data_IF_687007215701
#
_entry.id   IF_687007215701
#
_cell.length_a   1.000
_cell.length_b   1.000
_cell.length_c   1.000
_cell.angle_alpha   90.00
_cell.angle_beta   90.00
_cell.angle_gamma   90.00
#
_symmetry.space_group_name_H-M   'P 1'
#
loop_
_entity.id
_entity.type
_entity.pdbx_description
1 polymer ?
#
# COMPACT_ATOMS: atom_id res chain seq x y z
N UNK A 1 3.44 20.55 -19.25
CA UNK A 1 2.27 20.54 -18.68
C UNK A 1 2.14 19.12 -17.67
N UNK A 2 1.46 19.73 -16.51
CA UNK A 2 0.97 18.61 -15.32
C UNK A 2 0.34 17.69 -15.81
N UNK A 3 0.88 16.51 -16.06
CA UNK A 3 -0.65 15.64 -16.05
C UNK A 3 -0.96 15.48 -14.88
N UNK A 4 -2.38 15.83 -14.58
CA UNK A 4 -3.19 15.47 -13.37
C UNK A 4 -3.26 14.07 -13.15
N UNK A 5 -2.58 14.01 -12.00
CA UNK A 5 -2.53 12.56 -11.24
C UNK A 5 -3.82 12.70 -10.96
N UNK A 6 -5.11 11.94 -11.76
CA UNK A 6 -5.96 11.53 -11.85
C UNK A 6 -6.17 10.08 -10.87
N UNK A 7 -6.34 10.05 -9.90
CA UNK A 7 -7.14 9.41 -8.96
C UNK A 7 -8.42 8.56 -9.11
N UNK A 8 -8.10 7.51 -9.57
CA UNK A 8 -9.15 6.29 -9.55
C UNK A 8 -9.48 5.18 -8.25
N UNK A 9 -10.28 4.70 -8.57
CA UNK A 9 -11.23 3.67 -7.70
C UNK A 9 -10.89 2.52 -8.19
N UNK A 10 -10.28 1.38 -8.08
CA UNK A 10 -10.63 -0.13 -8.65
C UNK A 10 -10.62 -1.40 -7.69
N UNK A 11 -11.25 -2.00 -7.53
CA UNK A 11 -11.40 -3.46 -7.39
C UNK A 11 -10.13 -4.36 -7.54
N UNK A 12 -9.36 -5.28 -7.11
CA UNK A 12 -8.64 -5.86 -6.84
C UNK A 12 -8.07 -6.77 -8.05
N UNK A 13 -9.15 -7.74 -8.15
CA UNK A 13 -9.69 -8.08 -9.82
C UNK A 13 -8.98 -7.12 -10.64
N UNK A 14 -9.40 -6.07 -10.90
CA UNK A 14 -9.48 -5.28 -11.92
C UNK A 14 -7.65 -4.35 -12.02
N UNK A 15 -6.88 -4.28 -10.98
CA UNK A 15 -5.51 -4.69 -11.20
C UNK A 15 -4.93 -5.59 -11.15
N UNK A 16 -5.43 -6.96 -12.24
CA UNK A 16 -4.87 -8.22 -12.14
C UNK A 16 -4.50 -8.84 -11.05
N UNK A 17 -4.73 -8.67 -9.79
CA UNK A 17 -4.38 -9.19 -8.48
C UNK A 17 -4.83 -11.01 -8.27
N UNK A 18 -4.01 -12.05 -8.06
CA UNK A 18 -4.85 -13.48 -8.06
C UNK A 18 -5.88 -13.81 -7.44
N UNK A 19 -6.42 -14.35 -7.65
CA UNK A 19 -8.03 -15.05 -6.82
C UNK A 19 -7.44 -15.01 -5.00
N UNK A 20 -6.19 -15.45 -4.64
CA UNK A 20 -6.00 -15.85 -3.67
C UNK A 20 -5.90 -14.53 -3.00
N UNK A 21 -5.16 -13.41 -3.23
CA UNK A 21 -4.90 -12.36 -2.71
C UNK A 21 -6.03 -11.22 -2.82
N UNK A 22 -6.90 -11.47 -3.61
CA UNK A 22 -8.05 -10.35 -3.76
C UNK A 22 -8.83 -11.54 -2.31
N UNK A 23 -8.70 -12.60 -2.35
CA UNK A 23 -9.30 -12.96 -0.71
C UNK A 23 -9.15 -12.45 0.68
N UNK A 24 -7.27 -12.36 0.58
CA UNK A 24 -7.08 -11.52 1.41
C UNK A 24 -7.12 -9.78 1.63
N UNK A 25 -7.54 -9.59 0.52
CA UNK A 25 -8.16 -7.92 0.55
C UNK A 25 -9.56 -8.18 1.36
N UNK A 26 -10.08 -8.35 0.70
CA UNK A 26 -11.85 -8.91 1.11
C UNK A 26 -11.63 -9.29 2.89
N UNK A 27 -10.69 -10.14 3.48
CA UNK A 27 -10.59 -10.63 4.73
C UNK A 27 -9.75 -9.17 5.53
N UNK A 28 -9.20 -8.15 5.11
CA UNK A 28 -8.29 -6.98 5.85
C UNK A 28 -9.61 -5.86 5.79
N UNK A 29 -10.27 -5.62 4.30
CA UNK A 29 -11.62 -4.40 4.48
C UNK A 29 -12.13 -5.23 5.62
N UNK A 30 -12.96 -6.21 5.45
CA UNK A 30 -13.85 -6.77 6.45
C UNK A 30 -13.12 -6.72 8.39
N UNK A 31 -12.06 -6.66 8.76
CA UNK A 31 -11.45 -6.23 9.69
C UNK A 31 -11.34 -4.69 9.75
N UNK A 32 -10.40 -4.35 9.03
CA UNK A 32 -10.69 -2.64 8.78
C UNK A 32 -12.07 -2.31 9.08
N UNK A 33 -13.21 -2.48 8.73
CA UNK A 33 -14.94 -2.20 8.88
C UNK A 33 -15.03 -2.80 10.34
N UNK A 34 -14.47 -3.66 10.73
CA UNK A 34 -14.69 -3.83 12.41
C UNK A 34 -14.04 -3.43 13.23
N UNK A 35 -12.97 -3.15 12.78
CA UNK A 35 -11.90 -1.59 14.04
C UNK A 35 -12.77 -0.52 13.72
N UNK A 36 -13.10 0.06 12.21
CA UNK A 36 -14.01 1.05 12.19
C UNK A 36 -15.16 0.97 13.28
N UNK A 37 -16.30 0.01 13.16
CA UNK A 37 -17.12 0.27 13.55
C UNK A 37 -17.25 -0.03 15.51
N UNK A 38 -16.14 -0.64 15.74
CA UNK A 38 -15.66 -1.01 17.26
C UNK A 38 -15.39 0.20 18.36
N UNK A 39 -14.87 1.47 17.06
CA UNK A 39 -14.05 2.45 17.55
C UNK A 39 -14.88 3.41 17.17
N UNK A 40 -15.32 4.15 18.14
CA UNK A 40 -16.36 5.50 18.13
C UNK A 40 -15.95 6.72 17.68
N UNK A 41 -14.91 7.04 17.80
CA UNK A 41 -14.07 8.17 17.62
C UNK A 41 -13.36 8.48 16.18
N UNK A 42 -12.80 7.22 16.14
CA UNK A 42 -12.66 6.45 14.66
C UNK A 42 -13.25 7.21 13.43
N UNK A 43 -13.39 7.62 11.96
CA UNK A 43 -14.30 8.65 11.05
C UNK A 43 -14.12 6.82 10.16
N UNK A 44 -12.41 7.02 9.20
CA UNK A 44 -12.01 6.06 8.20
C UNK A 44 -10.87 5.48 8.66
N UNK A 45 -10.47 4.41 8.18
CA UNK A 45 -9.70 3.58 7.98
C UNK A 45 -8.67 2.90 6.75
N UNK A 46 -7.62 2.79 6.75
CA UNK A 46 -7.14 2.31 5.60
C UNK A 46 -5.86 1.54 5.62
N UNK A 47 -5.29 1.17 5.02
CA UNK A 47 -4.00 0.57 4.66
C UNK A 47 -3.69 1.11 3.31
N UNK A 48 -2.33 1.62 3.76
CA UNK A 48 -1.39 2.45 2.33
C UNK A 48 -0.26 1.42 2.24
N UNK A 49 0.33 1.56 1.21
CA UNK A 49 1.87 1.31 1.27
C UNK A 49 2.46 -0.37 0.75
N UNK A 50 3.36 -0.77 1.83
CA UNK A 50 3.77 -2.12 1.47
C UNK A 50 3.18 -2.73 1.13
N UNK A 51 2.12 -3.25 2.31
CA UNK A 51 1.11 -4.26 2.14
C UNK A 51 0.54 -4.22 1.00
N UNK A 52 -0.17 -3.63 0.87
CA UNK A 52 -1.33 -3.53 -0.67
C UNK A 52 -0.33 -4.08 -2.02
N UNK A 53 0.73 -3.25 -2.27
CA UNK A 53 1.49 -3.75 -3.03
C UNK A 53 1.86 -5.02 -3.28
N UNK A 54 2.74 -5.52 -2.25
CA UNK A 54 3.35 -6.80 -1.79
C UNK A 54 2.21 -7.87 -1.94
N UNK A 55 1.01 -7.59 -1.94
CA UNK A 55 -0.27 -8.50 -1.47
C UNK A 55 -0.41 -8.38 -3.14
N UNK A 56 -0.73 -7.37 -3.82
CA UNK A 56 -1.17 -7.30 -5.28
C UNK A 56 -0.20 -8.11 -5.82
N UNK A 57 0.84 -8.25 -5.52
CA UNK A 57 2.41 -9.08 -6.38
C UNK A 57 2.43 -10.43 -6.26
N UNK A 58 1.33 -10.75 -5.42
CA UNK A 58 1.98 -12.04 -4.45
C UNK A 58 3.03 -12.55 -3.58
N UNK A 59 3.56 -10.79 -3.24
CA UNK A 59 4.90 -11.30 -2.57
C UNK A 59 4.50 -11.29 -0.69
N UNK A 60 5.42 -11.50 0.11
CA UNK A 60 4.59 -12.31 1.29
C UNK A 60 4.69 -10.62 2.00
N UNK A 61 3.94 -10.08 2.31
CA UNK A 61 3.83 -8.56 2.90
C UNK A 61 4.85 -8.79 4.37
N UNK A 62 5.50 -7.23 4.72
CA UNK A 62 5.57 -7.75 6.30
C UNK A 62 4.93 -7.22 7.14
N UNK A 63 4.54 -5.32 6.86
CA UNK A 63 3.90 -4.97 8.47
C UNK A 63 2.57 -4.30 7.50
N UNK A 64 1.83 -3.59 8.27
CA UNK A 64 0.53 -3.02 8.38
C UNK A 64 0.97 -1.50 7.67
N UNK A 65 1.05 -0.43 7.57
CA UNK A 65 0.80 0.62 7.35
C UNK A 65 -0.85 1.25 7.72
N UNK A 66 -1.53 1.27 8.54
CA UNK A 66 -2.63 1.79 8.81
C UNK A 66 -2.67 3.32 9.12
N UNK A 67 -4.01 4.23 8.12
CA UNK A 67 -3.75 5.60 8.23
C UNK A 67 -5.51 5.46 8.71
N UNK A 68 -5.75 6.85 9.54
CA UNK A 68 -7.17 6.99 10.44
C UNK A 68 -7.37 8.54 10.51
N UNK A 69 -8.51 8.74 10.38
CA UNK A 69 -9.42 10.18 10.70
C UNK A 69 -10.19 10.16 11.75
N UNK A 70 -10.33 10.95 12.45
CA UNK A 70 -11.11 11.45 13.50
C UNK A 70 -12.61 11.60 13.22
N UNK A 71 -13.44 11.69 13.71
CA UNK A 71 -15.23 12.10 13.54
C UNK A 71 -14.91 13.61 13.97
N UNK A 72 -14.60 13.55 15.25
CA UNK A 72 -14.14 15.06 15.57
C UNK A 72 -13.28 15.94 15.77
N UNK A 73 -12.84 16.77 15.42
CA UNK A 73 -11.58 17.77 15.62
C UNK A 73 -11.64 18.18 16.56
N UNK A 74 -10.37 18.07 17.33
CA UNK A 74 -10.20 19.02 19.01
C UNK A 74 -9.89 20.29 18.40
N UNK A 75 -9.02 20.97 17.50
CA UNK A 75 -9.19 22.07 17.10
C UNK A 75 -9.19 21.73 15.60
N UNK A 76 -9.22 23.10 14.85
CA UNK A 76 -9.66 23.86 13.43
C UNK A 76 -8.97 23.09 12.63
N UNK A 77 -7.47 23.41 13.47
CA UNK A 77 -5.55 22.65 12.77
C UNK A 77 -5.77 21.39 13.42
N UNK A 78 -5.91 20.22 14.16
CA UNK A 78 -5.74 19.63 14.48
C UNK A 78 -6.76 18.46 15.29
N UNK A 79 -7.22 17.48 14.53
CA UNK A 79 -7.67 16.67 15.42
C UNK A 79 -7.66 16.02 16.77
N UNK A 80 -6.24 15.97 16.67
CA UNK A 80 -5.77 15.24 17.85
C UNK A 80 -5.11 13.71 17.25
N UNK A 81 -3.77 13.39 17.73
CA UNK A 81 -3.67 11.57 17.64
C UNK A 81 -4.13 10.62 18.89
N UNK A 82 -5.04 9.61 18.42
CA UNK A 82 -5.51 8.61 19.42
C UNK A 82 -4.76 7.31 19.23
N UNK A 83 -3.34 7.37 18.59
CA UNK A 83 -2.83 6.06 18.22
C UNK A 83 -2.63 5.09 18.96
N UNK A 84 -2.03 5.42 20.04
CA UNK A 84 -2.08 4.53 21.41
C UNK A 84 -3.24 3.37 21.71
N UNK A 85 -4.59 4.32 21.66
CA UNK A 85 -5.78 3.95 21.96
C UNK A 85 -5.86 2.91 20.80
N UNK A 86 -6.03 3.55 19.52
CA UNK A 86 -6.68 2.95 18.62
C UNK A 86 -5.89 1.02 18.36
N UNK A 87 -4.09 1.37 18.52
CA UNK A 87 -3.61 0.28 18.59
C UNK A 87 -3.84 -0.78 19.41
N UNK A 88 -4.19 -0.04 20.89
CA UNK A 88 -5.08 -1.46 21.88
C UNK A 88 -5.98 -1.47 21.88
N UNK A 89 -7.24 -0.84 21.26
CA UNK A 89 -8.24 -1.55 20.48
C UNK A 89 -8.03 -2.79 19.25
N UNK A 90 -7.33 -2.65 18.34
CA UNK A 90 -6.79 -3.45 17.22
C UNK A 90 -6.28 -5.08 17.95
N UNK A 91 -5.16 -4.29 18.83
CA UNK A 91 -4.84 -5.62 19.52
C UNK A 91 -5.55 -6.19 20.13
N UNK A 92 -6.77 -5.70 20.81
CA UNK A 92 -8.00 -5.96 21.40
C UNK A 92 -8.99 -7.20 21.33
N UNK A 93 -8.86 -6.67 20.00
CA UNK A 93 -9.94 -7.30 18.58
C UNK A 93 -9.21 -8.78 18.51
N UNK A 94 -8.26 -8.99 18.34
CA UNK A 94 -7.45 -9.79 18.41
C UNK A 94 -7.59 -10.74 16.56
N UNK A 95 -7.70 -9.90 15.62
CA UNK A 95 -8.23 -10.49 13.96
C UNK A 95 -7.38 -11.21 13.60
N UNK A 96 -7.86 -11.95 12.48
CA UNK A 96 -6.65 -12.81 11.74
C UNK A 96 -5.17 -12.31 11.47
N UNK A 97 -5.69 -11.34 10.54
CA UNK A 97 -4.34 -10.79 9.60
C UNK A 97 -3.43 -9.63 10.41
N UNK A 98 -4.54 -8.98 11.08
CA UNK A 98 -3.91 -7.88 12.12
C UNK A 98 -3.31 -8.21 13.12
N UNK A 99 -3.74 -9.61 13.91
CA UNK A 99 -2.70 -10.24 15.01
C UNK A 99 -1.56 -10.48 14.61
N UNK A 100 -1.78 -11.45 13.50
CA UNK A 100 -0.17 -11.99 12.42
C UNK A 100 0.89 -11.01 12.45
N UNK A 101 0.58 -10.18 12.69
CA UNK A 101 1.41 -8.94 11.75
C UNK A 101 1.59 -7.80 12.86
N UNK A 102 3.20 -6.99 12.12
CA UNK A 102 3.15 -5.91 13.11
C UNK A 102 2.48 -4.90 12.01
N UNK A 103 1.58 -3.61 13.17
CA UNK A 103 1.02 -2.99 12.93
C UNK A 103 1.02 -1.41 13.40
N UNK A 104 1.47 -0.58 12.60
CA UNK A 104 1.94 0.29 12.71
C UNK A 104 0.86 1.60 12.61
N UNK A 105 0.84 2.54 13.44
CA UNK A 105 -0.79 2.95 13.14
C UNK A 105 -0.01 4.88 13.09
N UNK A 106 -1.08 5.32 11.85
CA UNK A 106 -0.59 6.68 11.49
C UNK A 106 -2.07 7.73 11.53
N UNK A 107 -2.23 9.19 12.27
CA UNK A 107 -3.41 9.89 12.20
C UNK A 107 -3.12 10.33 10.86
N UNK A 108 -3.98 10.84 10.04
CA UNK A 108 -4.18 11.62 8.47
C UNK A 108 -4.79 12.82 9.14
N UNK A 109 -4.49 14.18 8.74
CA UNK A 109 -5.39 15.26 8.65
C UNK A 109 -6.35 15.18 7.51
N UNK A 110 -7.61 16.01 7.74
CA UNK A 110 -8.89 16.19 6.51
C UNK A 110 -7.98 16.48 5.29
N UNK A 111 -8.13 15.90 4.37
CA UNK A 111 -7.24 16.03 3.21
C UNK A 111 -5.92 15.76 2.74
N UNK A 112 -4.95 15.01 3.84
CA UNK A 112 -3.77 14.56 3.91
C UNK A 112 -3.45 13.40 3.03
N UNK A 113 -4.83 12.59 2.53
CA UNK A 113 -4.53 11.68 1.32
C UNK A 113 -3.70 12.14 -0.22
N UNK A 114 -2.63 12.80 0.57
CA UNK A 114 -1.94 12.97 -0.97
C UNK A 114 -1.31 11.43 -1.59
N UNK A 115 -2.06 10.84 -2.44
CA UNK A 115 -1.12 9.93 -3.48
C UNK A 115 -0.02 10.53 -4.13
N UNK A 116 0.72 11.31 -3.37
CA UNK A 116 2.39 12.40 -3.69
C UNK A 116 3.17 11.15 -3.39
N UNK A 117 4.12 10.94 -4.14
CA UNK A 117 5.46 9.92 -4.34
C UNK A 117 6.48 10.74 -2.57
N UNK A 118 6.36 10.01 -1.63
CA UNK A 118 7.14 10.02 -0.87
C UNK A 118 8.43 9.98 -1.39
N UNK A 119 9.34 10.80 -0.51
CA UNK A 119 11.08 10.49 -0.83
C UNK A 119 12.23 9.41 0.04
N UNK A 120 12.38 9.15 -0.63
CA UNK A 120 12.79 6.87 -0.45
C UNK A 120 14.15 7.01 0.77
N UNK A 121 14.27 6.24 1.11
CA UNK A 121 15.09 5.67 1.69
C UNK A 121 15.38 4.04 1.88
N UNK A 122 17.00 4.00 1.01
CA UNK A 122 17.33 2.86 0.39
C UNK A 122 17.88 1.84 0.85
N UNK A 123 17.48 0.49 0.60
CA UNK A 123 18.21 -1.02 1.13
C UNK A 123 18.08 -1.79 -0.31
N UNK A 124 19.72 -2.34 -0.20
CA UNK A 124 19.91 -3.12 -0.89
C UNK A 124 19.47 -4.12 -2.16
N UNK A 125 18.38 -4.88 -1.92
CA UNK A 125 17.79 -5.72 -2.79
C UNK A 125 16.37 -5.83 -3.17
N UNK A 126 15.83 -4.15 -3.11
CA UNK A 126 14.39 -3.55 -2.99
C UNK A 126 14.41 -3.63 -4.68
N UNK A 127 12.93 -4.10 -5.55
CA UNK A 127 12.79 -3.91 -6.38
C UNK A 127 11.45 -2.83 -6.66
N UNK A 128 12.46 -1.45 -6.41
CA UNK A 128 11.34 -0.57 -6.81
C UNK A 128 10.25 -0.15 -7.95
N UNK A 129 9.28 -0.67 -7.44
CA UNK A 129 7.84 0.44 -8.05
C UNK A 129 7.38 1.54 -7.55
N UNK A 130 7.98 2.38 -8.33
CA UNK A 130 7.62 3.57 -7.53
C UNK A 130 5.91 4.03 -6.91
N UNK A 131 5.58 3.88 -6.44
CA UNK A 131 4.05 3.39 -6.66
C UNK A 131 3.37 3.01 -4.81
N UNK A 132 4.86 2.93 -3.77
CA UNK A 132 4.27 2.48 -2.11
C UNK A 132 3.31 3.64 -1.77
N UNK A 133 3.13 5.35 -2.52
CA UNK A 133 2.48 6.07 -1.86
C UNK A 133 1.23 6.27 -2.83
N UNK A 134 1.44 5.39 -3.76
CA UNK A 134 -0.06 5.58 -4.67
C UNK A 134 -0.92 4.59 -4.51
N UNK A 135 -0.85 3.62 -3.68
CA UNK A 135 -2.20 2.73 -3.26
C UNK A 135 -2.30 2.75 -2.16
N UNK A 136 -3.72 2.84 -1.93
CA UNK A 136 -4.36 2.57 -0.29
C UNK A 136 -5.57 1.42 -0.69
N UNK A 137 -6.18 0.57 0.34
CA UNK A 137 -6.92 -0.10 0.77
C UNK A 137 -8.04 0.62 1.52
N UNK A 138 -9.58 0.60 1.30
CA UNK A 138 -10.35 1.19 1.95
C UNK A 138 -10.93 0.39 2.14
N UNK A 139 -11.26 0.53 3.63
CA UNK A 139 -12.64 -0.81 4.74
C UNK A 139 -14.00 -1.18 3.72
N UNK A 140 -13.85 -0.86 2.54
CA UNK A 140 -14.94 -1.47 1.23
C UNK A 140 -14.63 -2.32 0.46
N UNK A 141 -12.73 -2.61 0.78
CA UNK A 141 -12.07 -3.26 0.08
C UNK A 141 -11.90 -3.13 -1.19
N UNK A 142 -12.12 -1.19 -2.11
CA UNK A 142 -11.18 -1.27 -3.27
C UNK A 142 -9.94 -0.44 -2.65
N UNK A 143 -9.23 -0.62 -3.68
CA UNK A 143 -8.06 -0.25 -4.44
C UNK A 143 -8.18 1.46 -4.80
N UNK A 144 -7.14 2.59 -4.20
CA UNK A 144 -7.43 3.64 -4.70
C UNK A 144 -5.84 4.39 -4.66
N UNK A 145 -5.91 4.76 -6.07
CA UNK A 145 -4.39 4.50 -7.18
C UNK A 145 -4.73 6.08 -8.08
N UNK A 146 -3.41 6.20 -8.65
CA UNK A 146 -3.44 7.16 -9.56
C UNK A 146 -3.77 6.01 -11.26
N UNK A 147 -4.00 6.60 -12.17
CA UNK A 147 -4.43 6.13 -13.60
C UNK A 147 -2.77 5.50 -14.26
N UNK A 148 -1.80 6.35 -13.70
CA UNK A 148 -0.38 5.82 -13.92
C UNK A 148 -0.15 4.72 -13.12
N UNK A 149 0.24 4.94 -11.94
CA UNK A 149 0.87 3.95 -10.94
C UNK A 149 -0.26 2.59 -11.34
N UNK A 150 -1.70 2.45 -11.88
CA UNK A 150 -2.19 1.19 -11.82
C UNK A 150 -1.95 0.56 -12.83
N UNK A 151 -1.14 1.35 -14.21
CA UNK A 151 -1.04 0.94 -15.73
C UNK A 151 0.57 0.24 -15.24
N UNK A 152 1.11 1.30 -14.50
CA UNK A 152 2.76 0.41 -14.29
C UNK A 152 2.75 -1.06 -13.24
N UNK A 153 1.61 -1.20 -12.41
CA UNK A 153 0.98 -2.32 -11.36
C UNK A 153 0.96 -3.26 -12.68
N UNK A 154 0.14 -3.16 -13.53
CA UNK A 154 -0.41 -3.83 -14.06
C UNK A 154 0.40 -5.20 -15.25
N UNK A 155 1.15 -3.67 -15.76
CA UNK A 155 2.54 -4.42 -16.65
C UNK A 155 3.19 -5.06 -15.89
N UNK A 156 4.12 -4.33 -14.72
CA UNK A 156 4.53 -5.48 -13.87
C UNK A 156 3.86 -6.72 -13.48
N UNK A 157 2.72 -6.85 -13.20
CA UNK A 157 2.05 -8.44 -12.65
C UNK A 157 2.66 -8.80 -14.21
N UNK A 158 2.25 -8.48 -15.34
CA UNK A 158 1.98 -9.15 -16.94
C UNK A 158 3.38 -9.69 -17.14
N UNK A 159 4.70 -8.73 -16.88
CA UNK A 159 5.68 -9.22 -17.23
C UNK A 159 6.22 -10.64 -16.11
N UNK A 160 5.93 -10.43 -14.72
CA UNK A 160 6.21 -11.53 -13.85
C UNK A 160 5.91 -12.57 -14.49
N UNK A 161 4.44 -12.73 -14.63
CA UNK A 161 3.54 -13.71 -14.71
C UNK A 161 3.83 -14.75 -16.10
N UNK A 162 4.50 -13.75 -17.50
CA UNK A 162 4.63 -14.40 -18.32
C UNK A 162 5.81 -14.32 -19.01
N UNK A 163 6.88 -13.79 -18.11
CA UNK A 163 8.36 -13.72 -18.56
C UNK A 163 8.92 -14.46 -17.45
N UNK A 164 8.59 -14.74 -15.94
CA UNK A 164 9.23 -14.83 -14.81
C UNK A 164 10.43 -13.99 -14.88
N UNK A 165 10.73 -12.94 -14.97
CA UNK A 165 11.60 -11.96 -15.60
C UNK A 165 11.35 -10.22 -15.33
N UNK A 166 11.93 -9.29 -14.36
CA UNK A 166 11.58 -8.01 -14.61
C UNK A 166 12.17 -7.83 -15.19
N UNK A 167 11.93 -6.75 -16.24
CA UNK A 167 13.01 -5.91 -17.48
C UNK A 167 12.74 -4.46 -16.70
N UNK A 168 14.21 -4.50 -16.61
CA UNK A 168 14.85 -2.75 -16.07
C UNK A 168 15.15 -2.08 -17.34
N UNK A 169 15.48 -1.11 -17.31
CA UNK A 169 15.35 -0.23 -18.61
C UNK A 169 16.60 0.62 -17.70
N UNK A 170 16.69 0.99 -16.85
CA UNK A 170 17.48 1.90 -15.73
C UNK A 170 17.55 1.26 -14.30
N UNK A 171 18.55 1.24 -13.70
CA UNK A 171 18.93 0.59 -12.08
C UNK A 171 19.70 2.14 -11.70
N UNK A 172 18.61 2.90 -10.31
CA UNK A 172 19.22 3.83 -10.72
C UNK A 172 20.71 3.88 -9.55
N UNK A 173 20.97 3.41 -9.06
CA UNK A 173 22.37 3.39 -8.37
C UNK A 173 23.29 3.01 -8.93
N UNK A 174 24.06 2.78 -10.15
CA UNK A 174 25.09 2.38 -10.81
C UNK A 174 25.38 3.68 -11.65
N UNK A 175 26.53 4.40 -11.19
CA UNK A 175 26.72 5.37 -12.02
C UNK A 175 27.66 5.44 -13.18
N UNK A 176 27.43 3.80 -13.78
CA UNK A 176 27.88 3.50 -14.88
C UNK A 176 27.29 3.21 -16.29
N UNK A 177 28.14 4.09 -17.11
CA UNK A 177 27.53 4.38 -18.32
C UNK A 177 27.36 3.04 -19.93
N UNK A 178 27.69 2.39 -19.07
CA UNK A 178 27.98 0.84 -20.27
C UNK A 178 26.88 -0.28 -19.86
N UNK A 179 25.86 0.38 -18.64
CA UNK A 179 25.35 -1.12 -18.44
C UNK A 179 23.85 -1.26 -19.33
N UNK A 180 23.89 -1.97 -20.33
CA UNK A 180 22.91 -2.44 -21.50
C UNK A 180 21.70 -3.17 -20.42
N UNK A 181 20.29 -2.72 -19.95
CA UNK A 181 19.25 -3.95 -19.93
C UNK A 181 19.69 -5.45 -18.80
N UNK A 182 19.68 -4.92 -17.70
CA UNK A 182 19.96 -6.47 -16.92
C UNK A 182 18.62 -7.22 -17.25
N UNK A 183 18.49 -8.58 -17.22
CA UNK A 183 17.29 -9.46 -17.00
C UNK A 183 17.92 -10.21 -15.74
N UNK A 184 16.91 -9.94 -14.37
CA UNK A 184 17.38 -10.32 -13.33
C UNK A 184 16.19 -11.84 -13.67
N UNK A 185 16.56 -12.93 -13.12
CA UNK A 185 15.68 -14.10 -12.98
C UNK A 185 15.61 -14.70 -11.70
N UNK A 186 16.05 -14.39 -10.94
CA UNK A 186 15.88 -14.69 -9.53
C UNK A 186 15.87 -13.95 -8.26
N UNK A 187 15.99 -13.00 -8.16
CA UNK A 187 15.81 -11.96 -7.17
C UNK A 187 14.49 -12.32 -6.37
N UNK A 188 13.62 -13.01 -5.72
CA UNK A 188 12.54 -12.44 -4.49
C UNK A 188 12.58 -11.57 -5.08
N UNK A 189 11.33 -11.07 -5.20
CA UNK A 189 10.74 -9.90 -5.61
C UNK A 189 10.81 -9.62 -3.94
N UNK A 190 11.37 -8.80 -3.43
CA UNK A 190 11.25 -7.73 -2.12
C UNK A 190 10.49 -6.84 -2.82
N UNK A 191 9.31 -6.23 -2.91
CA UNK A 191 8.46 -5.10 -3.03
C UNK A 191 8.58 -4.62 -1.58
N UNK A 192 9.12 -3.30 -1.67
CA UNK A 192 9.45 -2.72 -0.40
C UNK A 192 8.63 -1.97 -0.79
N UNK A 193 7.15 -1.43 0.04
CA UNK A 193 6.96 0.16 0.28
C UNK A 193 8.14 0.46 1.19
N UNK A 194 8.24 1.76 0.97
CA UNK A 194 9.11 2.37 1.59
C UNK A 194 8.31 3.32 2.36
#
# INVERSE_FOLDING_TARGET
MVETNEIIKLAPEELGTPPKQCAVFKQLASELKTIEESTPFLKDIIVRGGFVLDTIMAVEPNDLDFFYSLKEWQTPEWPGCKCEELKKGIAFLNLPITSSRKVDVCHILEGEIYLDPIPKCLGYFSHHIEIPSKVLLDSDGYIWTTKEAATCIKERIYELRNTGRVQHAYYPYMEDPGYRNYITTSARIVARGL
#
